data_IF_454353493813
#
_entry.id   IF_454353493813
#
_cell.length_a   1.000
_cell.length_b   1.000
_cell.length_c   1.000
_cell.angle_alpha   90.00
_cell.angle_beta   90.00
_cell.angle_gamma   90.00
#
_symmetry.space_group_name_H-M   'P 1'
#
loop_
_entity.id
_entity.type
_entity.pdbx_description
1 polymer ?
#
# COMPACT_ATOMS: atom_id res chain seq x y z
N UNK A 1 -31.26 -26.63 -20.61
CA UNK A 1 -30.96 -26.36 -19.03
C UNK A 1 -31.44 -25.34 -18.77
N UNK A 2 -32.38 -25.80 -17.82
CA UNK A 2 -33.63 -24.65 -17.25
C UNK A 2 -32.85 -24.42 -16.03
N UNK A 3 -32.41 -22.75 -15.84
CA UNK A 3 -32.04 -22.37 -14.20
C UNK A 3 -32.99 -21.93 -13.44
N UNK A 4 -32.85 -22.54 -12.13
CA UNK A 4 -34.12 -22.50 -11.36
C UNK A 4 -34.30 -21.15 -11.07
N UNK A 5 -35.26 -20.42 -10.53
CA UNK A 5 -35.36 -19.12 -10.34
C UNK A 5 -35.29 -18.93 -8.66
N UNK A 6 -34.52 -18.48 -8.02
CA UNK A 6 -33.86 -17.59 -6.98
C UNK A 6 -34.85 -17.34 -6.81
N UNK A 7 -35.91 -17.01 -5.71
CA UNK A 7 -36.66 -16.44 -5.09
C UNK A 7 -35.97 -15.75 -3.56
N UNK A 8 -35.84 -14.66 -3.88
CA UNK A 8 -35.19 -13.78 -2.87
C UNK A 8 -36.15 -13.78 -1.76
N UNK A 9 -37.24 -14.09 -0.90
CA UNK A 9 -37.45 -13.65 -0.12
C UNK A 9 -36.60 -12.74 1.18
N UNK A 10 -36.75 -11.60 0.79
CA UNK A 10 -36.03 -10.55 1.89
C UNK A 10 -36.71 -10.77 3.08
N UNK A 11 -35.81 -11.48 4.52
CA UNK A 11 -36.38 -11.42 5.66
C UNK A 11 -35.33 -10.56 6.24
N UNK A 12 -36.58 -9.41 6.55
CA UNK A 12 -35.90 -8.34 7.33
C UNK A 12 -35.82 -8.25 8.28
N UNK A 13 -34.71 -8.95 8.89
CA UNK A 13 -34.55 -8.52 10.19
C UNK A 13 -33.45 -7.70 10.15
N UNK A 14 -34.01 -6.19 10.80
CA UNK A 14 -33.59 -5.57 11.73
C UNK A 14 -32.68 -5.95 12.81
N UNK A 15 -31.57 -5.82 12.85
CA UNK A 15 -30.86 -5.93 13.47
C UNK A 15 -30.30 -4.50 13.76
N UNK A 16 -31.03 -3.96 14.58
CA UNK A 16 -30.45 -2.93 15.29
C UNK A 16 -29.06 -2.62 16.13
N UNK A 17 -28.29 -2.47 14.57
CA UNK A 17 -26.53 -1.81 15.16
C UNK A 17 -26.77 -0.88 16.57
N UNK A 18 -26.20 -1.55 17.35
CA UNK A 18 -25.36 -1.35 18.64
C UNK A 18 -24.46 -0.36 18.17
N UNK A 19 -24.99 1.68 17.67
CA UNK A 19 -23.99 1.89 17.29
C UNK A 19 -23.25 2.75 18.56
N UNK A 20 -23.29 2.31 19.74
CA UNK A 20 -22.50 3.10 20.32
C UNK A 20 -20.77 2.62 20.25
N UNK A 21 -20.35 2.10 19.47
CA UNK A 21 -19.13 2.86 19.18
C UNK A 21 -18.51 4.10 18.83
N UNK A 22 -18.49 5.05 19.44
CA UNK A 22 -18.12 6.05 19.32
C UNK A 22 -16.97 5.97 18.14
N UNK A 23 -16.56 6.45 17.12
CA UNK A 23 -15.51 7.09 16.23
C UNK A 23 -14.14 7.13 17.17
N UNK A 24 -13.32 5.83 18.03
CA UNK A 24 -11.98 6.76 18.28
C UNK A 24 -11.55 7.55 17.49
N UNK A 25 -11.20 8.72 18.06
CA UNK A 25 -10.61 10.14 17.16
C UNK A 25 -8.88 9.38 16.79
N UNK A 26 -9.33 9.39 15.60
CA UNK A 26 -7.72 8.90 15.54
C UNK A 26 -6.90 9.92 15.25
N UNK A 27 -7.56 11.17 15.07
CA UNK A 27 -6.45 12.26 14.94
C UNK A 27 -5.74 12.97 16.67
N UNK A 28 -5.93 12.15 17.91
CA UNK A 28 -5.78 13.07 18.95
C UNK A 28 -4.32 12.09 19.61
N UNK A 29 -4.56 10.84 19.14
CA UNK A 29 -3.12 9.62 19.59
C UNK A 29 -2.29 9.68 18.78
N UNK A 30 -1.94 9.88 17.46
CA UNK A 30 -1.21 9.99 16.29
C UNK A 30 -0.03 10.98 17.01
N UNK A 31 1.14 10.29 17.57
CA UNK A 31 2.09 11.18 17.39
C UNK A 31 2.46 11.30 16.29
N UNK A 32 2.62 13.20 16.15
CA UNK A 32 3.73 13.26 14.61
C UNK A 32 5.24 12.79 14.11
N UNK A 33 4.86 12.17 13.17
CA UNK A 33 5.68 11.26 12.82
C UNK A 33 6.37 11.55 11.24
N UNK A 34 8.14 11.12 11.41
CA UNK A 34 8.97 11.22 10.56
C UNK A 34 8.30 10.38 9.21
N UNK A 35 8.18 10.62 8.00
CA UNK A 35 7.77 9.75 6.88
C UNK A 35 8.86 9.58 5.93
N UNK A 36 9.12 8.49 5.35
CA UNK A 36 10.39 8.67 4.41
C UNK A 36 9.09 7.86 3.32
N UNK A 37 9.64 7.79 1.91
CA UNK A 37 8.99 7.64 0.81
C UNK A 37 10.41 6.78 -0.27
N UNK A 38 10.27 5.69 -0.20
CA UNK A 38 11.35 4.83 -1.45
C UNK A 38 11.06 4.57 -2.97
N UNK A 39 11.46 5.08 -3.68
CA UNK A 39 10.92 5.13 -4.95
C UNK A 39 9.60 6.65 -4.82
N UNK A 40 9.83 7.66 -4.74
CA UNK A 40 9.18 8.90 -4.38
C UNK A 40 8.83 9.51 -6.13
N UNK A 41 9.92 8.99 -6.75
CA UNK A 41 9.67 10.16 -8.43
C UNK A 41 8.92 8.78 -9.02
N UNK A 42 8.57 7.55 -8.76
CA UNK A 42 7.48 6.56 -9.45
C UNK A 42 6.19 7.04 -9.45
N UNK A 43 5.10 6.96 -10.27
CA UNK A 43 4.09 6.86 -10.37
C UNK A 43 3.39 6.59 -8.62
N UNK A 44 3.32 5.59 -8.42
CA UNK A 44 2.93 5.21 -6.91
C UNK A 44 3.59 5.93 -6.02
N UNK A 45 4.86 6.04 -5.54
CA UNK A 45 5.55 7.24 -5.29
C UNK A 45 4.81 8.31 -5.24
N UNK A 46 4.09 9.24 -6.46
CA UNK A 46 3.86 10.31 -6.54
C UNK A 46 1.69 10.31 -5.55
N UNK A 47 1.32 9.17 -6.09
CA UNK A 47 0.25 8.75 -5.29
C UNK A 47 0.25 8.71 -3.73
N UNK A 48 1.22 8.33 -3.36
CA UNK A 48 1.94 8.11 -1.61
C UNK A 48 1.57 9.55 -0.99
N UNK A 49 2.55 10.55 -1.95
CA UNK A 49 2.45 11.69 -1.28
C UNK A 49 1.39 12.84 -1.26
N UNK A 50 0.44 12.50 -2.28
CA UNK A 50 -0.93 13.22 -2.35
C UNK A 50 -1.91 12.41 -1.65
N UNK A 51 -2.00 11.52 -1.21
CA UNK A 51 -3.00 10.46 -0.34
C UNK A 51 -2.34 11.09 1.12
N UNK A 52 -0.75 10.90 1.38
CA UNK A 52 -0.80 11.86 3.19
C UNK A 52 -1.51 13.28 2.77
N UNK A 53 -0.98 13.74 2.31
CA UNK A 53 -1.82 15.00 2.18
C UNK A 53 -2.81 15.58 2.43
N UNK A 54 -4.06 14.57 1.31
CA UNK A 54 -5.07 14.80 0.60
C UNK A 54 -5.93 14.08 2.80
N UNK A 55 -5.23 13.18 3.67
CA UNK A 55 -5.77 12.43 4.32
C UNK A 55 -5.73 13.15 5.61
N UNK A 56 -4.74 14.64 5.65
CA UNK A 56 -4.45 15.09 6.58
C UNK A 56 -3.32 14.94 7.60
N UNK A 57 -2.52 13.20 7.15
CA UNK A 57 -1.94 12.14 7.78
C UNK A 57 -0.86 13.17 8.71
N UNK A 58 -0.77 12.99 9.83
CA UNK A 58 -0.05 13.65 10.89
C UNK A 58 1.43 13.64 10.35
N UNK A 59 1.75 13.91 9.21
CA UNK A 59 3.40 14.12 8.89
C UNK A 59 4.39 15.10 9.78
N UNK A 60 5.69 15.15 10.43
CA UNK A 60 6.10 16.62 10.74
C UNK A 60 7.31 16.17 10.02
N UNK A 61 7.68 15.60 9.35
CA UNK A 61 8.73 15.33 8.08
C UNK A 61 8.66 14.57 6.99
N UNK A 62 8.55 15.16 6.03
CA UNK A 62 8.64 13.80 4.69
C UNK A 62 9.89 13.82 4.09
N UNK A 63 10.71 12.64 4.16
CA UNK A 63 11.78 12.49 3.49
C UNK A 63 11.58 11.51 1.82
N UNK A 64 11.89 11.75 0.64
CA UNK A 64 11.70 11.47 -0.61
C UNK A 64 13.16 10.90 -1.17
N UNK A 65 13.08 9.30 -1.41
CA UNK A 65 14.45 8.99 -1.63
C UNK A 65 13.82 7.86 -2.98
N UNK A 66 15.15 8.04 -4.06
CA UNK A 66 15.33 7.80 -5.31
C UNK A 66 16.19 7.04 -5.76
N UNK A 67 16.50 6.63 -6.60
CA UNK A 67 17.92 6.02 -7.90
C UNK A 67 18.54 7.25 -7.42
N UNK A 68 19.88 7.22 -7.58
CA UNK A 68 21.30 8.38 -8.12
C UNK A 68 20.34 9.31 -9.39
N UNK A 69 20.15 8.65 -10.00
CA UNK A 69 19.10 9.33 -10.86
C UNK A 69 18.34 10.81 -11.36
N UNK A 70 17.46 10.19 -10.04
CA UNK A 70 16.67 11.28 -9.64
C UNK A 70 17.52 12.02 -8.45
N UNK A 71 18.33 11.59 -7.72
CA UNK A 71 18.45 12.62 -6.53
C UNK A 71 19.49 13.92 -6.67
N UNK A 72 18.93 14.55 -6.12
CA UNK A 72 18.76 15.97 -6.11
C UNK A 72 18.02 16.75 -7.05
N UNK A 73 16.90 16.32 -7.28
CA UNK A 73 15.66 17.36 -7.88
C UNK A 73 14.75 17.38 -6.56
N UNK A 74 13.87 18.31 -6.76
CA UNK A 74 13.20 19.06 -5.82
C UNK A 74 11.83 18.52 -6.32
N UNK A 75 10.95 18.61 -5.15
CA UNK A 75 9.63 18.06 -5.37
C UNK A 75 8.43 18.87 -4.13
N UNK A 76 8.01 19.73 -4.71
CA UNK A 76 7.20 20.56 -3.96
C UNK A 76 5.91 19.08 -3.34
N UNK A 77 5.77 19.72 -2.23
CA UNK A 77 4.75 19.00 -1.04
C UNK A 77 4.20 19.71 0.39
N UNK A 78 3.16 19.94 0.52
CA UNK A 78 2.40 20.90 1.21
C UNK A 78 3.22 21.95 0.79
N UNK A 79 3.48 22.74 0.03
CA UNK A 79 3.85 24.44 -0.10
C UNK A 79 5.65 23.96 0.65
N UNK A 80 6.01 23.05 0.59
CA UNK A 80 7.34 23.05 0.52
C UNK A 80 8.33 22.26 -0.43
N UNK A 81 9.45 22.77 -0.34
CA UNK A 81 10.85 22.14 -1.39
C UNK A 81 10.87 21.31 -0.95
N UNK A 82 10.82 19.78 -1.04
CA UNK A 82 11.70 18.79 -0.88
C UNK A 82 12.52 18.01 -1.57
N UNK A 83 14.22 18.04 -1.37
CA UNK A 83 14.86 17.61 -2.36
C UNK A 83 14.78 15.50 -2.15
N UNK A 84 14.97 15.05 -3.20
CA UNK A 84 15.21 13.70 -3.22
C UNK A 84 16.14 13.17 -2.91
N UNK A 85 16.27 12.23 -2.07
CA UNK A 85 17.74 12.10 -1.45
C UNK A 85 18.14 10.59 -2.50
N UNK A 86 19.36 9.75 -2.19
CA UNK A 86 19.87 8.68 -3.31
C UNK A 86 19.73 7.57 -2.29
N UNK A 87 18.51 6.64 -2.95
CA UNK A 87 17.82 5.66 -2.03
C UNK A 87 19.39 4.52 -1.41
N UNK A 88 20.47 4.76 -2.54
CA UNK A 88 21.51 3.56 -1.74
C UNK A 88 22.41 3.79 -0.73
N UNK A 89 22.77 5.46 -0.93
CA UNK A 89 23.95 5.94 0.18
C UNK A 89 23.21 6.98 1.39
N UNK A 90 21.78 7.14 1.15
CA UNK A 90 20.69 8.17 2.81
C UNK A 90 21.46 7.06 3.88
N UNK A 91 21.37 7.96 4.91
CA UNK A 91 21.02 7.92 6.03
C UNK A 91 18.90 7.69 6.27
N UNK A 92 19.22 6.58 6.61
CA UNK A 92 17.78 6.36 7.03
C UNK A 92 17.54 6.61 8.81
N UNK A 93 18.19 7.48 9.22
CA UNK A 93 18.28 7.43 10.72
C UNK A 93 16.61 8.37 10.94
N UNK A 94 16.51 8.25 12.15
CA UNK A 94 15.17 9.29 12.48
C UNK A 94 13.64 8.98 11.57
N UNK A 95 13.98 8.21 10.73
CA UNK A 95 12.10 7.70 10.47
C UNK A 95 11.64 6.95 11.11
N UNK A 96 10.02 7.37 11.45
CA UNK A 96 9.42 6.22 11.72
C UNK A 96 8.81 5.30 10.73
N UNK A 97 8.54 6.26 9.86
CA UNK A 97 8.00 4.89 9.05
C UNK A 97 8.51 4.99 7.50
N UNK A 98 8.93 4.01 6.78
CA UNK A 98 9.01 4.12 5.62
C UNK A 98 8.45 3.60 4.38
N UNK A 99 7.49 4.24 3.78
CA UNK A 99 6.73 3.41 2.54
C UNK A 99 7.82 2.98 1.33
N UNK A 100 7.46 1.77 0.99
CA UNK A 100 8.46 1.70 -0.29
C UNK A 100 7.50 1.54 -1.08
N UNK A 101 7.75 1.80 -2.71
CA UNK A 101 7.53 1.51 -3.95
C UNK A 101 8.76 1.55 -5.25
N UNK A 102 9.71 0.82 -4.61
CA UNK A 102 10.91 0.74 -5.65
C UNK A 102 11.00 -0.42 -6.46
N UNK A 103 10.12 -1.62 -6.51
CA UNK A 103 10.40 -2.51 -7.23
C UNK A 103 11.35 -3.65 -6.05
N UNK A 104 10.93 -4.72 -6.93
CA UNK A 104 11.17 -5.99 -5.63
C UNK A 104 12.34 -6.29 -5.04
N UNK A 105 13.40 -5.91 -6.23
CA UNK A 105 14.97 -5.78 -5.94
C UNK A 105 15.52 -4.71 -4.87
N UNK A 106 15.10 -3.61 -5.47
CA UNK A 106 15.87 -2.24 -4.53
C UNK A 106 14.67 -3.07 -2.58
N UNK A 107 13.35 -3.49 -2.61
CA UNK A 107 12.74 -3.69 -1.48
C UNK A 107 13.49 -4.91 -0.46
N UNK A 108 14.56 -5.70 -1.53
CA UNK A 108 15.26 -6.90 -0.88
C UNK A 108 16.60 -6.24 -0.66
N UNK A 109 16.95 -5.37 -0.76
CA UNK A 109 18.46 -4.64 -0.34
C UNK A 109 17.98 -3.71 0.21
N UNK A 110 17.14 -2.51 0.49
CA UNK A 110 16.90 -1.59 1.52
C UNK A 110 16.40 -1.62 2.70
N UNK A 111 15.09 -2.62 2.51
CA UNK A 111 14.23 -2.56 3.29
C UNK A 111 14.62 -3.07 5.13
N UNK A 112 15.87 -3.87 4.75
CA UNK A 112 16.23 -4.37 6.30
C UNK A 112 17.12 -3.29 6.79
N UNK A 113 18.07 -2.79 5.55
CA UNK A 113 18.80 -1.66 5.82
C UNK A 113 18.09 -0.42 6.68
N UNK A 114 16.84 0.09 5.99
CA UNK A 114 16.05 1.12 6.85
C UNK A 114 15.31 0.66 7.66
N UNK A 115 14.64 -0.65 7.79
CA UNK A 115 14.03 -1.30 9.50
C UNK A 115 15.26 -1.38 10.32
N UNK A 116 16.60 -1.42 10.35
CA UNK A 116 17.67 -1.47 11.18
C UNK A 116 17.78 -0.16 11.51
N UNK A 117 17.42 0.81 10.58
CA UNK A 117 18.07 2.03 11.62
C UNK A 117 16.38 2.22 11.90
N UNK A 118 15.82 1.56 12.61
CA UNK A 118 14.24 1.99 13.39
C UNK A 118 13.07 2.30 12.99
N UNK A 119 13.18 2.25 11.44
CA UNK A 119 12.19 2.63 10.89
C UNK A 119 10.87 1.46 10.61
N UNK A 120 9.70 1.27 10.81
CA UNK A 120 8.74 0.33 10.38
C UNK A 120 8.58 0.54 8.70
N UNK A 121 8.99 -0.41 8.23
CA UNK A 121 8.98 -0.70 6.69
C UNK A 121 8.01 -0.91 6.12
N UNK A 122 6.76 -0.39 4.97
CA UNK A 122 5.61 -0.94 4.84
C UNK A 122 6.11 -0.96 2.97
N UNK A 123 5.82 -2.19 2.92
CA UNK A 123 6.49 -2.47 1.22
C UNK A 123 5.45 -3.08 0.43
N UNK A 124 4.95 -2.19 -0.91
CA UNK A 124 4.09 -2.47 -1.67
C UNK A 124 4.55 -3.51 -2.99
N UNK A 125 5.63 -4.17 -2.84
CA UNK A 125 6.57 -4.83 -3.58
C UNK A 125 6.14 -6.36 -3.36
N UNK A 126 6.49 -7.32 -4.18
CA UNK A 126 6.07 -8.74 -3.97
C UNK A 126 7.46 -9.20 -3.21
N UNK A 127 8.49 -8.60 -2.46
CA UNK A 127 9.27 -8.79 -2.07
C UNK A 127 9.65 -9.84 -1.20
N UNK A 128 8.42 -9.46 -0.04
CA UNK A 128 8.25 -9.63 1.44
C UNK A 128 7.14 -10.80 1.87
N UNK A 129 6.08 -10.75 0.70
CA UNK A 129 4.65 -11.82 0.64
C UNK A 129 4.94 -12.86 1.02
N UNK A 130 5.70 -13.88 0.71
CA UNK A 130 6.15 -15.13 1.14
C UNK A 130 7.28 -15.63 2.39
N UNK A 131 7.48 -13.98 3.04
CA UNK A 131 8.33 -14.67 3.69
C UNK A 131 7.73 -14.80 5.38
N UNK A 132 8.03 -15.70 6.22
CA UNK A 132 7.28 -16.17 7.54
C UNK A 132 7.17 -15.55 8.54
N UNK A 133 8.37 -14.28 8.33
CA UNK A 133 8.72 -13.49 9.61
C UNK A 133 8.31 -12.22 9.38
N UNK A 134 7.40 -12.21 7.91
CA UNK A 134 6.73 -10.48 7.43
C UNK A 134 5.25 -10.40 7.50
N UNK A 135 5.01 -10.03 8.26
CA UNK A 135 3.20 -10.05 8.12
C UNK A 135 2.54 -9.60 6.90
N UNK A 136 1.38 -10.11 5.93
CA UNK A 136 1.18 -9.86 4.71
C UNK A 136 0.23 -9.52 5.49
N UNK A 137 -0.51 -7.98 5.45
CA UNK A 137 -1.54 -7.71 6.01
C UNK A 137 -2.67 -6.87 5.13
N UNK A 138 -3.82 -6.79 5.44
CA UNK A 138 -5.08 -5.87 5.16
C UNK A 138 -5.56 -5.12 5.93
N UNK A 139 -5.56 -4.53 6.30
CA UNK A 139 -5.91 -3.70 7.48
C UNK A 139 -7.38 -4.00 7.84
N UNK A 140 -8.27 -3.89 7.36
CA UNK A 140 -9.41 -4.87 7.16
C UNK A 140 -9.78 -5.65 7.25
N UNK A 141 -8.86 -7.04 7.61
CA UNK A 141 -8.81 -8.23 7.02
C UNK A 141 -7.96 -8.88 9.21
N UNK A 142 -6.87 -8.09 8.91
CA UNK A 142 -5.74 -8.89 10.05
C UNK A 142 -4.95 -7.83 9.99
N UNK A 143 -5.71 -6.60 10.45
CA UNK A 143 -4.42 -5.73 11.48
C UNK A 143 -4.11 -5.77 12.76
N UNK A 144 -4.54 -6.94 13.68
CA UNK A 144 -3.88 -7.54 14.54
C UNK A 144 -2.52 -7.97 14.31
N UNK A 145 -2.33 -8.37 13.10
CA UNK A 145 -0.71 -8.97 12.63
C UNK A 145 0.57 -7.89 12.81
N UNK A 146 -0.07 -6.73 12.78
CA UNK A 146 1.04 -5.38 12.89
C UNK A 146 1.48 -5.57 14.33
N UNK A 147 0.51 -6.44 15.48
CA UNK A 147 1.42 -6.43 16.89
C UNK A 147 2.87 -7.46 16.79
N UNK A 148 3.05 -7.80 15.58
CA UNK A 148 4.19 -8.75 15.73
C UNK A 148 4.72 -8.32 14.33
N UNK A 149 6.15 -7.42 14.19
CA UNK A 149 6.89 -7.14 13.19
C UNK A 149 8.41 -7.61 13.19
N UNK A 150 8.39 -8.76 13.46
CA UNK A 150 9.83 -9.38 13.51
C UNK A 150 11.15 -8.68 12.84
N UNK A 151 10.79 -8.73 11.43
CA UNK A 151 12.01 -7.91 10.58
C UNK A 151 11.35 -6.30 10.34
N UNK A 152 10.89 -5.69 11.44
CA UNK A 152 10.63 -3.92 11.37
C UNK A 152 9.87 -4.11 9.54
N UNK A 153 9.50 -4.82 8.95
CA UNK A 153 9.02 -4.93 7.79
C UNK A 153 7.48 -5.62 7.53
N UNK A 154 6.51 -4.54 6.68
CA UNK A 154 5.02 -5.13 6.53
C UNK A 154 4.98 -5.08 4.89
N UNK A 155 4.63 -6.26 4.46
CA UNK A 155 4.38 -6.31 3.14
C UNK A 155 2.65 -6.58 3.41
N UNK A 156 2.59 -5.32 1.92
CA UNK A 156 0.91 -4.97 1.30
C UNK A 156 1.21 -6.22 0.19
N UNK A 157 -0.08 -7.00 0.38
CA UNK A 157 -0.89 -7.65 -0.72
C UNK A 157 -0.65 -7.18 -2.41
N UNK A 158 -1.03 -8.00 -2.89
CA UNK A 158 -1.40 -7.20 -4.46
C UNK A 158 -2.66 -6.55 -3.99
N UNK A 159 -2.34 -5.43 -5.46
CA UNK A 159 -3.24 -4.27 -5.65
C UNK A 159 -4.79 -5.06 -5.72
N UNK A 160 -5.28 -6.21 -6.59
CA UNK A 160 -6.70 -6.55 -6.57
C UNK A 160 -7.11 -7.42 -5.62
N UNK A 161 -6.32 -7.92 -4.55
CA UNK A 161 -6.24 -8.70 -3.42
C UNK A 161 -7.06 -7.37 -2.50
N UNK A 162 -5.90 -6.36 -2.31
CA UNK A 162 -6.35 -5.20 -1.21
C UNK A 162 -7.78 -4.51 -1.62
N UNK A 163 -8.45 -4.23 -3.08
CA UNK A 163 -9.47 -4.16 -3.66
C UNK A 163 -10.92 -4.95 -2.63
N UNK A 164 -10.39 -6.39 -3.14
CA UNK A 164 -11.51 -7.25 -3.15
C UNK A 164 -11.58 -7.65 -1.26
N UNK A 165 -10.47 -7.51 -0.67
CA UNK A 165 -10.58 -7.77 0.71
C UNK A 165 -11.67 -7.32 1.94
N UNK A 166 -11.83 -5.81 1.59
CA UNK A 166 -12.45 -5.10 2.46
C UNK A 166 -13.71 -5.81 2.49
N UNK A 167 -14.59 -6.38 1.02
CA UNK A 167 -15.48 -7.03 0.46
C UNK A 167 -16.15 -8.63 1.17
N UNK A 168 -15.01 -9.04 0.46
CA UNK A 168 -14.86 -10.61 1.24
C UNK A 168 -14.72 -10.42 2.60
N UNK A 169 -13.87 -10.04 3.36
CA UNK A 169 -14.07 -10.00 5.09
C UNK A 169 -15.07 -9.71 5.79
N UNK A 170 -16.52 -9.05 5.95
CA UNK A 170 -17.63 -9.21 5.96
C UNK A 170 -18.64 -10.36 5.59
N UNK A 171 -18.23 -10.55 4.08
CA UNK A 171 -19.12 -11.71 3.96
C UNK A 171 -18.53 -12.93 4.37
N UNK A 172 -17.30 -13.21 4.50
CA UNK A 172 -16.99 -14.57 5.11
C UNK A 172 -17.15 -14.37 6.42
N UNK A 173 -17.32 -13.34 7.78
CA UNK A 173 -17.63 -13.64 8.81
C UNK A 173 -19.19 -13.33 8.77
N UNK A 174 -20.05 -13.14 8.30
CA UNK A 174 -21.17 -13.19 8.61
C UNK A 174 -22.29 -14.20 7.35
N UNK A 175 -21.88 -15.07 6.53
CA UNK A 175 -22.19 -15.99 5.65
C UNK A 175 -21.17 -17.18 5.33
N UNK A 176 -20.04 -16.77 6.04
CA UNK A 176 -18.93 -17.85 5.43
C UNK A 176 -18.70 -17.92 4.11
N UNK A 177 -17.55 -18.66 3.67
CA UNK A 177 -16.58 -18.75 2.28
C UNK A 177 -16.16 -19.69 2.78
N UNK A 178 -16.95 -20.61 1.67
CA UNK A 178 -16.15 -22.25 1.21
C UNK A 178 -15.37 -21.81 0.07
N UNK A 179 -16.02 -20.94 -0.89
CA UNK A 179 -14.85 -20.94 -2.30
C UNK A 179 -14.67 -19.60 -3.06
N UNK A 180 -13.89 -19.41 -3.72
CA UNK A 180 -14.04 -18.04 -4.18
C UNK A 180 -13.28 -17.96 -5.51
N UNK A 181 -13.56 -17.65 -6.44
CA UNK A 181 -13.28 -17.50 -8.41
C UNK A 181 -13.56 -16.50 -8.33
N UNK A 182 -11.67 -15.78 -8.47
CA UNK A 182 -11.58 -14.57 -9.17
C UNK A 182 -11.32 -14.09 -10.30
N UNK A 183 -11.60 -14.11 -11.38
CA UNK A 183 -10.91 -12.74 -12.56
C UNK A 183 -10.49 -11.42 -12.66
N UNK A 184 -9.73 -11.12 -12.70
CA UNK A 184 -9.25 -9.83 -12.71
C UNK A 184 -8.71 -9.06 -14.06
N UNK A 185 -8.42 -7.79 -14.48
CA UNK A 185 -8.25 -7.53 -15.20
C UNK A 185 -7.85 -5.99 -15.05
N UNK A 186 -6.64 -6.15 -14.85
CA UNK A 186 -5.43 -4.88 -14.70
C UNK A 186 -4.86 -4.21 -15.41
N UNK A 187 -4.67 -3.14 -15.14
CA UNK A 187 -4.23 -1.62 -16.35
C UNK A 187 -2.51 -2.18 -15.94
N UNK A 188 -1.47 -2.00 -17.73
CA UNK A 188 -0.95 -2.31 -17.51
C UNK A 188 0.60 -0.71 -16.90
N UNK A 189 -0.47 0.04 -16.44
CA UNK A 189 0.04 1.10 -15.27
C UNK A 189 0.17 0.37 -14.16
N UNK A 190 0.25 -0.71 -13.70
CA UNK A 190 0.31 -1.86 -12.63
C UNK A 190 2.03 -2.31 -12.07
N UNK A 191 2.49 -2.37 -13.84
CA UNK A 191 3.73 -2.90 -14.48
C UNK A 191 4.65 -1.49 -13.98
N UNK A 192 4.48 -0.17 -13.84
CA UNK A 192 5.02 0.91 -13.76
C UNK A 192 4.87 2.07 -15.09
N UNK A 193 5.66 2.51 -15.37
CA UNK A 193 5.90 3.32 -16.47
C UNK A 193 6.64 2.87 -17.76
N UNK A 194 7.47 1.29 -17.19
CA UNK A 194 7.97 0.96 -18.47
C UNK A 194 7.08 -0.01 -18.94
N UNK A 195 6.16 -0.61 -18.29
CA UNK A 195 5.09 -1.37 -18.61
C UNK A 195 3.82 -0.47 -19.84
N UNK A 196 3.78 1.03 -19.21
CA UNK A 196 2.87 1.79 -19.88
C UNK A 196 3.73 1.65 -21.42
N UNK A 197 4.74 2.29 -21.25
CA UNK A 197 5.85 2.80 -22.60
C UNK A 197 5.61 1.30 -23.88
N UNK A 198 6.15 -0.09 -23.23
CA UNK A 198 6.36 -1.20 -23.87
C UNK A 198 4.79 -1.19 -24.35
N UNK A 199 3.77 -0.85 -24.40
CA UNK A 199 2.26 -0.90 -24.44
C UNK A 199 2.11 -0.49 -25.94
N UNK A 200 2.76 1.63 -25.34
CA UNK A 200 2.15 2.31 -26.17
C UNK A 200 3.36 2.18 -27.70
N UNK A 201 4.62 1.70 -27.29
CA UNK A 201 5.29 1.17 -28.31
C UNK A 201 5.08 -0.06 -29.22
N UNK A 202 4.07 -1.03 -28.64
CA UNK A 202 3.94 -2.21 -29.55
C UNK A 202 2.08 -1.95 -30.12
N UNK A 203 1.64 -1.14 -29.41
CA UNK A 203 0.08 -0.69 -29.82
C UNK A 203 0.78 0.27 -30.97
N UNK A 204 1.42 0.69 -31.45
CA UNK A 204 2.28 2.11 -32.25
C UNK A 204 2.48 0.70 -34.00
N UNK A 205 3.43 -0.26 -32.60
CA UNK A 205 3.53 -1.17 -34.24
C UNK A 205 2.73 -2.12 -34.78
N UNK A 206 1.61 -2.32 -33.93
CA UNK A 206 0.62 -2.91 -34.56
C UNK A 206 -0.69 -2.38 -35.35
N UNK A 207 -0.70 -0.92 -35.11
CA UNK A 207 -1.60 0.08 -35.98
C UNK A 207 -0.85 0.74 -36.93
N UNK A 208 0.30 0.21 -37.20
CA UNK A 208 1.15 0.90 -38.33
C UNK A 208 1.19 -0.52 -39.90
#
# INVERSE_FOLDING_TARGET
VSFPRLNFSLVSRRTTLNSSAEPVPLADSLTAMHVGIVGATGQVGGVMRALLAERSFPVTSLRLFASARSAGKTIEWNGQDITVEDAETADYSGLDIALFSAGGSTSKELAPRVAAAGAIVIDNSSAWRMDDDVPLVVPEVNAADLHSIPKGIVANPNCTTMVAMPIMKPLADEAGLEAMIISTYQAVSGAGLSGVRELDEQAQKVGA
#
